data_IF_190434984170
#
_entry.id   IF_190434984170
#
_cell.length_a   1.000
_cell.length_b   1.000
_cell.length_c   1.000
_cell.angle_alpha   90.00
_cell.angle_beta   90.00
_cell.angle_gamma   90.00
#
_symmetry.space_group_name_H-M   'P 1'
#
loop_
_entity.id
_entity.type
_entity.pdbx_description
1 polymer ?
#
# COMPACT_ATOMS: atom_id res chain seq x y z
N UNK A 1 -47.35 41.82 38.69
CA UNK A 1 -47.22 40.90 37.58
C UNK A 1 -45.94 41.22 36.76
N UNK A 2 -45.55 42.47 37.09
CA UNK A 2 -44.49 42.58 36.12
C UNK A 2 -43.04 42.40 36.78
N UNK A 3 -42.64 41.96 37.79
CA UNK A 3 -41.23 41.22 38.31
C UNK A 3 -41.25 39.85 37.88
N UNK A 4 -42.16 39.01 37.32
CA UNK A 4 -41.96 37.59 37.15
C UNK A 4 -42.07 37.63 35.42
N UNK A 5 -41.99 38.21 34.47
CA UNK A 5 -41.74 37.88 33.07
C UNK A 5 -40.63 38.68 32.73
N UNK A 6 -39.96 39.67 33.86
CA UNK A 6 -38.08 40.15 33.88
C UNK A 6 -37.33 39.60 34.35
N UNK A 7 -37.53 38.15 35.12
CA UNK A 7 -36.38 37.15 35.33
C UNK A 7 -36.63 36.13 34.81
N UNK A 8 -37.72 35.70 33.81
CA UNK A 8 -37.85 34.91 32.44
C UNK A 8 -36.97 35.35 31.28
N UNK A 9 -37.48 36.85 30.87
CA UNK A 9 -36.33 36.89 29.53
C UNK A 9 -34.90 37.46 30.02
N UNK A 10 -34.95 37.50 31.02
CA UNK A 10 -32.68 38.11 31.43
C UNK A 10 -32.54 36.01 31.63
N UNK A 11 -33.07 35.17 32.16
CA UNK A 11 -32.98 33.86 32.46
C UNK A 11 -32.23 33.27 30.41
N UNK A 12 -33.85 33.71 29.93
CA UNK A 12 -33.18 33.43 28.51
C UNK A 12 -32.60 33.81 27.79
N UNK A 13 -32.50 34.82 27.41
CA UNK A 13 -31.17 35.74 27.12
C UNK A 13 -29.73 35.35 28.10
N UNK A 14 -30.00 35.22 28.96
CA UNK A 14 -28.53 34.27 29.77
C UNK A 14 -28.10 33.33 29.10
N UNK A 15 -29.11 32.09 29.16
CA UNK A 15 -29.40 30.69 28.02
C UNK A 15 -28.95 30.62 26.96
N UNK A 16 -29.43 31.98 25.79
CA UNK A 16 -29.25 31.82 24.33
C UNK A 16 -27.82 32.69 25.06
N UNK A 17 -27.13 33.39 25.15
CA UNK A 17 -25.74 33.84 25.13
C UNK A 17 -24.47 33.51 25.92
N UNK A 18 -25.53 31.82 26.54
CA UNK A 18 -24.71 30.69 27.40
C UNK A 18 -24.43 29.66 25.67
N UNK A 19 -25.72 30.02 25.12
CA UNK A 19 -25.44 28.79 23.75
C UNK A 19 -24.17 29.88 22.69
N UNK A 20 -24.69 31.02 22.79
CA UNK A 20 -24.12 31.83 21.92
C UNK A 20 -22.35 31.92 22.06
N UNK A 21 -22.01 31.84 23.14
CA UNK A 21 -20.46 32.02 23.71
C UNK A 21 -20.16 30.27 23.79
N UNK A 22 -21.14 28.99 23.54
CA UNK A 22 -20.43 27.44 23.33
C UNK A 22 -20.65 27.70 22.10
N UNK A 23 -20.85 27.47 21.04
CA UNK A 23 -20.94 28.05 19.89
C UNK A 23 -19.51 29.00 19.13
N UNK A 24 -19.19 30.20 20.18
CA UNK A 24 -17.94 30.41 20.06
C UNK A 24 -16.76 29.17 20.61
N UNK A 25 -16.15 28.77 19.64
CA UNK A 25 -15.10 28.71 18.98
C UNK A 25 -13.74 27.24 19.88
N UNK A 26 -14.41 26.23 19.59
CA UNK A 26 -13.29 25.36 19.39
C UNK A 26 -13.17 25.21 17.60
N UNK A 27 -12.01 25.31 17.15
CA UNK A 27 -11.89 25.22 15.49
C UNK A 27 -12.57 23.78 15.05
N UNK A 28 -13.65 23.61 14.67
CA UNK A 28 -13.61 22.51 13.77
C UNK A 28 -12.60 21.23 13.16
N UNK A 29 -11.99 20.43 14.09
CA UNK A 29 -10.77 19.82 13.89
C UNK A 29 -11.06 19.02 12.85
N UNK A 30 -10.42 19.03 11.68
CA UNK A 30 -10.37 17.78 10.52
C UNK A 30 -9.28 16.54 11.02
N UNK A 31 -9.66 15.82 11.04
CA UNK A 31 -8.38 14.79 10.86
C UNK A 31 -8.23 14.24 9.69
N UNK A 32 -7.30 14.55 9.08
CA UNK A 32 -7.15 13.92 7.93
C UNK A 32 -5.89 12.64 7.81
N UNK A 33 -5.89 11.24 7.37
CA UNK A 33 -4.94 10.31 7.19
C UNK A 33 -4.50 10.05 5.44
N UNK A 34 -3.93 10.29 5.11
CA UNK A 34 -3.25 10.03 3.73
C UNK A 34 -2.31 8.66 3.93
N UNK A 35 -2.15 8.00 3.23
CA UNK A 35 -1.13 6.72 3.12
C UNK A 35 -0.16 7.34 2.24
N UNK A 36 0.94 6.74 2.38
CA UNK A 36 2.03 7.39 1.67
C UNK A 36 2.01 6.79 0.23
N UNK A 37 1.28 6.00 -0.30
CA UNK A 37 1.08 5.82 -1.40
C UNK A 37 -0.64 5.51 -2.08
N UNK A 38 -0.99 6.05 -2.94
CA UNK A 38 -2.49 6.28 -3.36
C UNK A 38 -2.54 5.85 -5.01
N UNK A 39 -3.12 4.82 -5.09
CA UNK A 39 -3.86 5.09 -6.57
C UNK A 39 -5.15 4.90 -7.03
N UNK A 40 -5.03 5.59 -8.02
CA UNK A 40 -6.13 5.85 -8.06
C UNK A 40 -6.75 6.05 -10.17
N UNK A 41 -7.49 5.29 -10.34
CA UNK A 41 -8.40 5.22 -11.47
C UNK A 41 -8.54 6.27 -12.38
N UNK A 42 -8.96 7.49 -12.29
CA UNK A 42 -9.28 8.66 -12.63
C UNK A 42 -8.38 9.80 -12.59
N UNK A 43 -8.29 10.59 -14.03
CA UNK A 43 -7.30 11.78 -14.03
C UNK A 43 -8.01 12.45 -12.83
N UNK A 44 -8.98 13.16 -12.92
CA UNK A 44 -9.40 13.45 -11.57
C UNK A 44 -9.56 13.09 -10.25
N UNK A 45 -9.06 13.96 -9.50
CA UNK A 45 -8.76 13.05 -8.22
C UNK A 45 -9.08 14.58 -7.05
N UNK A 46 -10.39 13.76 -6.12
CA UNK A 46 -10.78 14.41 -5.16
C UNK A 46 -10.19 13.80 -3.88
N UNK A 47 -10.55 14.29 -3.26
CA UNK A 47 -10.15 14.52 -1.44
C UNK A 47 -10.46 12.91 -0.78
N UNK A 48 -11.64 12.81 -0.99
CA UNK A 48 -12.10 11.41 -0.86
C UNK A 48 -11.24 10.43 -1.67
N UNK A 49 -10.49 10.47 -2.83
CA UNK A 49 -10.19 9.41 -3.22
C UNK A 49 -8.35 9.48 -2.36
N UNK A 50 -8.30 9.86 -2.05
CA UNK A 50 -6.63 10.02 -2.21
C UNK A 50 -6.73 9.97 -0.36
N UNK A 51 -7.94 10.49 0.58
CA UNK A 51 -7.31 10.57 2.59
C UNK A 51 -8.83 10.09 2.71
N UNK A 52 -8.43 9.61 3.74
CA UNK A 52 -9.62 9.12 4.86
C UNK A 52 -9.85 10.34 6.08
N UNK A 53 -11.23 11.07 6.33
CA UNK A 53 -11.20 12.18 6.66
C UNK A 53 -12.58 12.30 7.98
N UNK A 54 -12.22 12.53 8.90
CA UNK A 54 -13.12 12.56 9.99
C UNK A 54 -13.22 14.10 10.99
N UNK A 55 -14.37 14.76 11.33
CA UNK A 55 -14.42 15.98 11.52
C UNK A 55 -15.94 16.04 12.08
N UNK A 56 -16.03 16.44 13.31
CA UNK A 56 -17.05 16.96 13.78
C UNK A 56 -18.14 17.72 13.34
N UNK A 57 -17.76 18.33 12.23
CA UNK A 57 -19.02 19.35 11.11
C UNK A 57 -19.19 18.03 9.96
N UNK A 58 -20.29 17.37 9.45
CA UNK A 58 -20.78 17.12 8.64
C UNK A 58 -20.60 17.79 7.63
N UNK A 59 -21.19 18.64 7.61
CA UNK A 59 -21.29 19.74 6.16
C UNK A 59 -20.19 19.84 5.75
N UNK A 60 -19.36 20.36 6.31
CA UNK A 60 -17.74 20.85 5.96
C UNK A 60 -16.65 19.34 5.64
N UNK A 61 -17.06 18.29 6.19
CA UNK A 61 -16.78 16.60 5.31
C UNK A 61 -17.16 16.57 4.32
N UNK A 62 -18.23 17.01 4.07
CA UNK A 62 -19.10 16.33 2.63
C UNK A 62 -18.91 17.53 1.69
N UNK A 63 -18.26 17.99 1.72
CA UNK A 63 -18.09 19.25 0.74
C UNK A 63 -16.22 18.89 0.68
N UNK A 64 -15.56 18.60 1.67
CA UNK A 64 -14.18 18.36 1.38
C UNK A 64 -14.14 17.32 0.70
N UNK A 65 -15.13 16.38 0.81
CA UNK A 65 -15.14 14.92 0.28
C UNK A 65 -15.19 14.81 -1.66
N UNK A 66 -15.70 16.13 -1.75
CA UNK A 66 -16.40 16.66 -3.08
C UNK A 66 -14.96 17.11 -3.85
N UNK A 67 -14.19 18.30 -3.02
CA UNK A 67 -13.24 18.97 -3.33
C UNK A 67 -11.98 18.12 -3.81
N UNK A 68 -12.04 18.85 -5.58
CA UNK A 68 -10.59 18.77 -6.49
C UNK A 68 -9.25 18.61 -5.94
N UNK A 69 -8.49 18.34 -6.06
CA UNK A 69 -7.20 18.35 -5.54
C UNK A 69 -5.77 18.41 -6.38
N UNK A 70 -6.41 17.32 -7.51
CA UNK A 70 -5.91 17.41 -8.59
C UNK A 70 -6.15 17.24 -9.94
N UNK A 71 -5.54 17.22 -11.33
CA UNK A 71 -6.03 16.88 -12.60
C UNK A 71 -4.69 16.89 -12.90
N UNK A 72 -4.50 15.69 -13.59
CA UNK A 72 -3.94 14.49 -14.04
C UNK A 72 -3.66 15.23 -15.60
N UNK A 73 -3.00 16.17 -16.24
CA UNK A 73 -2.80 16.81 -17.56
C UNK A 73 -1.86 15.81 -18.34
N UNK A 74 -2.84 15.64 -19.50
CA UNK A 74 -1.96 14.63 -20.71
C UNK A 74 -0.62 15.23 -21.09
N UNK A 75 -0.10 15.79 -20.67
CA UNK A 75 1.30 16.94 -21.13
C UNK A 75 2.39 16.78 -19.43
N UNK A 76 1.67 16.17 -18.63
CA UNK A 76 2.44 16.12 -17.24
C UNK A 76 3.32 15.32 -17.07
N UNK A 77 3.41 14.09 -18.44
CA UNK A 77 4.11 13.04 -17.94
C UNK A 77 4.40 13.12 -20.01
N UNK A 78 5.92 12.61 -19.50
CA UNK A 78 6.69 12.89 -20.63
C UNK A 78 5.83 11.52 -21.53
N UNK A 79 5.93 12.02 -22.66
CA UNK A 79 5.13 10.67 -23.45
C UNK A 79 5.71 9.74 -23.91
N UNK A 80 4.99 8.78 -22.74
CA UNK A 80 4.98 7.12 -23.05
C UNK A 80 4.91 5.79 -21.82
N UNK A 81 4.93 7.26 -20.40
CA UNK A 81 4.75 5.97 -19.54
C UNK A 81 2.77 5.67 -18.96
N UNK A 82 2.54 4.61 -19.22
CA UNK A 82 0.90 3.79 -18.89
C UNK A 82 0.76 4.68 -17.72
N UNK A 83 1.52 5.09 -16.83
CA UNK A 83 1.44 5.08 -15.52
C UNK A 83 2.03 6.53 -15.34
N UNK A 84 0.66 7.99 -14.60
CA UNK A 84 1.25 9.13 -14.75
C UNK A 84 1.29 9.29 -12.61
N UNK A 85 2.74 9.49 -12.37
CA UNK A 85 3.27 9.37 -10.88
C UNK A 85 3.67 10.79 -10.31
N UNK A 86 2.88 11.32 -9.34
CA UNK A 86 3.19 12.69 -9.36
C UNK A 86 3.15 12.47 -7.49
N UNK A 87 4.20 13.42 -6.99
CA UNK A 87 4.73 13.54 -5.55
C UNK A 87 4.15 14.75 -4.69
N UNK A 88 3.33 14.91 -3.64
CA UNK A 88 2.19 15.54 -2.91
C UNK A 88 2.72 15.63 -1.67
N UNK A 89 3.15 17.05 -1.60
CA UNK A 89 3.38 16.90 0.21
C UNK A 89 1.93 17.26 0.76
N UNK A 90 1.44 16.83 1.74
CA UNK A 90 0.69 16.88 2.64
C UNK A 90 0.09 18.29 3.01
N UNK A 91 0.88 19.33 3.71
CA UNK A 91 0.89 21.09 3.66
C UNK A 91 0.50 21.51 2.56
N UNK A 92 0.52 20.81 1.06
CA UNK A 92 -0.39 21.71 0.00
C UNK A 92 -1.71 21.28 0.28
N UNK A 93 -1.84 19.68 0.91
CA UNK A 93 -3.64 20.04 0.75
C UNK A 93 -3.87 20.80 1.78
N UNK A 94 -3.33 20.64 3.11
CA UNK A 94 -3.88 21.49 4.13
C UNK A 94 -3.92 22.97 3.66
N UNK A 95 -3.58 23.52 2.78
CA UNK A 95 -2.93 24.75 2.06
C UNK A 95 -4.23 25.16 1.18
N UNK A 96 -4.35 24.10 0.53
CA UNK A 96 -5.72 24.04 -0.39
C UNK A 96 -7.47 23.93 0.46
N UNK A 97 -6.86 23.26 1.59
CA UNK A 97 -8.24 22.87 2.42
C UNK A 97 -8.42 24.35 3.45
N UNK A 98 -7.53 25.08 3.60
CA UNK A 98 -7.46 26.14 4.53
C UNK A 98 -8.17 27.34 3.56
N UNK A 99 -7.69 27.59 1.94
CA UNK A 99 -8.46 28.30 0.90
C UNK A 99 -9.72 28.69 1.25
N UNK A 100 -10.66 27.22 1.44
CA UNK A 100 -11.70 27.48 1.40
C UNK A 100 -12.51 27.76 2.80
N UNK A 101 -11.72 27.21 3.79
CA UNK A 101 -12.02 27.07 5.44
C UNK A 101 -10.70 27.59 6.25
N UNK A 102 -10.78 29.08 6.69
CA UNK A 102 -9.77 29.37 6.82
C UNK A 102 -9.69 28.80 8.63
N UNK A 103 -10.50 28.94 9.22
CA UNK A 103 -10.93 28.68 10.68
C UNK A 103 -11.42 27.33 10.97
N UNK A 104 -10.76 26.17 10.08
CA UNK A 104 -10.69 24.60 9.94
C UNK A 104 -8.75 24.75 10.60
N UNK A 105 -9.00 23.80 11.64
CA UNK A 105 -7.97 23.27 12.37
C UNK A 105 -7.67 21.88 11.86
N UNK A 106 -6.78 21.61 10.78
CA UNK A 106 -6.49 20.77 10.41
C UNK A 106 -5.40 19.36 10.93
N UNK A 107 -5.48 18.17 11.61
CA UNK A 107 -4.68 17.48 12.45
C UNK A 107 -3.89 16.36 10.98
N UNK A 108 -2.95 16.72 10.48
CA UNK A 108 -2.34 15.42 9.94
C UNK A 108 -2.07 13.84 10.78
N UNK A 109 -2.57 12.87 10.56
CA UNK A 109 -2.60 11.69 11.15
C UNK A 109 -2.00 10.73 10.39
N UNK A 110 -1.90 10.71 8.92
CA UNK A 110 -0.94 10.18 7.49
C UNK A 110 0.56 10.57 7.64
N UNK A 111 1.28 10.00 6.62
CA UNK A 111 2.00 10.50 6.14
C UNK A 111 2.59 11.88 5.87
N UNK A 112 3.50 12.42 5.72
CA UNK A 112 3.98 13.84 5.36
C UNK A 112 3.79 14.38 4.35
N UNK A 113 4.43 12.89 3.00
CA UNK A 113 4.69 13.80 1.84
C UNK A 113 3.76 11.84 1.72
N UNK A 114 3.45 12.18 0.17
CA UNK A 114 2.36 11.00 -0.61
C UNK A 114 2.52 10.85 -1.93
N UNK A 115 2.63 9.63 -2.47
CA UNK A 115 2.56 9.66 -4.19
C UNK A 115 1.50 9.36 -4.17
N UNK A 116 0.95 10.20 -5.51
CA UNK A 116 -0.46 9.60 -6.36
C UNK A 116 0.03 9.17 -7.52
N UNK A 117 -0.44 8.09 -7.66
CA UNK A 117 -0.58 7.37 -8.98
C UNK A 117 -1.61 7.39 -9.81
N UNK A 118 -1.59 7.54 -11.12
CA UNK A 118 -2.88 7.55 -12.10
C UNK A 118 -2.90 6.41 -12.93
N UNK A 119 -3.56 5.30 -12.99
CA UNK A 119 -3.84 4.57 -14.28
C UNK A 119 -4.80 4.45 -15.01
N UNK A 120 -5.22 5.76 -14.87
CA UNK A 120 -6.36 5.81 -16.26
C UNK A 120 -5.57 5.51 -17.66
N UNK A 121 -6.59 4.34 -18.48
CA UNK A 121 -6.39 4.09 -19.82
C UNK A 121 -5.14 3.02 -20.12
N UNK A 122 -5.20 1.96 -18.88
CA UNK A 122 -4.07 0.88 -19.17
C UNK A 122 -5.16 0.12 -19.94
N UNK A 123 -5.04 -0.07 -21.12
CA UNK A 123 -5.16 -1.21 -22.27
C UNK A 123 -4.38 -2.19 -22.40
N UNK A 124 -4.07 -3.00 -21.47
CA UNK A 124 -3.24 -4.11 -20.74
C UNK A 124 -3.84 -5.04 -22.42
N UNK A 125 -2.61 -5.27 -23.52
CA UNK A 125 -2.30 -6.23 -24.14
C UNK A 125 -2.80 -7.67 -23.64
N UNK A 126 -3.26 -8.39 -22.86
CA UNK A 126 -3.30 -9.55 -22.12
C UNK A 126 -2.70 -10.86 -22.43
N UNK A 127 -3.07 -10.83 -24.09
CA UNK A 127 -2.20 -11.91 -24.79
C UNK A 127 -0.79 -11.78 -24.44
N UNK A 128 -0.02 -10.43 -24.59
CA UNK A 128 1.59 -10.43 -24.66
C UNK A 128 2.06 -10.21 -23.23
N UNK A 129 0.81 -10.26 -22.38
CA UNK A 129 1.67 -10.34 -21.02
C UNK A 129 1.61 -11.54 -20.30
N UNK A 130 0.66 -12.68 -20.92
CA UNK A 130 0.40 -14.16 -20.94
C UNK A 130 1.78 -14.31 -21.48
N UNK A 131 1.67 -14.21 -22.73
CA UNK A 131 2.98 -14.68 -23.44
C UNK A 131 4.77 -14.21 -22.57
N UNK A 132 4.63 -13.17 -21.67
CA UNK A 132 5.74 -12.57 -21.31
C UNK A 132 6.21 -13.95 -20.19
N UNK A 133 4.65 -13.63 -19.34
CA UNK A 133 4.70 -14.42 -18.21
C UNK A 133 5.37 -15.99 -18.10
N UNK A 134 4.59 -16.57 -19.36
CA UNK A 134 5.22 -18.10 -19.68
C UNK A 134 6.28 -18.11 -20.41
N UNK A 135 6.97 -17.22 -20.90
CA UNK A 135 8.46 -17.20 -21.32
C UNK A 135 9.10 -17.14 -19.77
N UNK A 136 8.89 -16.23 -19.34
CA UNK A 136 9.44 -15.93 -17.96
C UNK A 136 9.77 -17.19 -16.82
N UNK A 137 8.46 -17.86 -17.06
CA UNK A 137 8.17 -18.84 -16.18
C UNK A 137 8.93 -20.28 -16.86
N UNK A 138 9.70 -19.96 -17.81
CA UNK A 138 10.64 -21.49 -18.55
C UNK A 138 11.65 -21.15 -18.74
N UNK A 139 12.07 -19.66 -18.36
CA UNK A 139 13.56 -19.64 -17.81
C UNK A 139 13.61 -19.87 -16.89
N UNK A 140 12.74 -19.28 -16.14
CA UNK A 140 12.97 -20.24 -14.07
C UNK A 140 12.98 -20.98 -13.51
N UNK A 141 12.15 -21.69 -14.69
CA UNK A 141 12.32 -23.32 -14.36
C UNK A 141 13.48 -24.19 -15.01
N UNK A 142 14.15 -23.45 -15.87
CA UNK A 142 15.34 -24.69 -16.17
C UNK A 142 16.84 -23.80 -15.25
N UNK A 143 16.36 -22.31 -15.15
CA UNK A 143 17.51 -21.78 -14.07
C UNK A 143 17.28 -22.61 -13.02
N UNK A 144 16.03 -22.61 -12.49
CA UNK A 144 15.90 -23.20 -10.85
C UNK A 144 16.46 -24.86 -11.18
N UNK A 145 15.88 -25.58 -12.27
CA UNK A 145 16.47 -27.09 -12.30
C UNK A 145 18.06 -27.25 -12.57
N UNK A 146 18.37 -26.44 -13.35
CA UNK A 146 20.13 -26.21 -13.48
C UNK A 146 20.99 -26.15 -12.35
N UNK A 147 20.24 -24.66 -11.16
CA UNK A 147 21.26 -24.21 -10.03
C UNK A 147 20.94 -25.73 -9.23
N UNK A 148 20.08 -26.41 -9.19
CA UNK A 148 19.31 -27.40 -8.03
C UNK A 148 20.61 -28.73 -8.26
N UNK A 149 20.52 -28.81 -10.00
CA UNK A 149 21.60 -30.29 -10.54
C UNK A 149 22.86 -29.93 -10.42
N UNK A 150 23.63 -28.89 -10.46
CA UNK A 150 24.64 -28.16 -9.93
C UNK A 150 25.08 -28.28 -8.49
N UNK A 151 23.74 -27.76 -7.79
CA UNK A 151 23.90 -27.97 -5.89
C UNK A 151 24.48 -29.39 -5.52
N UNK A 152 23.40 -30.18 -6.05
CA UNK A 152 23.18 -31.92 -5.95
C UNK A 152 24.47 -32.46 -6.29
N UNK A 153 24.99 -32.44 -7.62
CA UNK A 153 26.52 -32.57 -8.01
C UNK A 153 27.29 -31.93 -7.34
N UNK A 154 27.33 -31.24 -6.92
CA UNK A 154 28.78 -30.16 -6.26
C UNK A 154 28.79 -30.88 -5.27
N UNK A 155 28.36 -31.02 -4.31
CA UNK A 155 27.58 -31.27 -2.38
C UNK A 155 27.91 -32.85 -3.03
N UNK A 156 27.49 -33.54 -4.06
CA UNK A 156 27.67 -35.24 -4.23
C UNK A 156 26.65 -35.79 -3.28
N UNK A 157 25.22 -35.31 -3.68
CA UNK A 157 24.00 -35.98 -3.16
C UNK A 157 23.96 -37.35 -2.96
N UNK A 158 23.97 -37.71 -4.61
CA UNK A 158 24.07 -38.73 -4.85
C UNK A 158 24.95 -39.74 -3.60
N UNK A 159 26.34 -39.33 -3.55
CA UNK A 159 27.31 -40.49 -2.52
C UNK A 159 26.88 -40.25 -1.41
N UNK A 160 26.50 -39.56 -1.04
CA UNK A 160 25.84 -39.43 0.84
C UNK A 160 24.53 -39.77 0.94
N UNK A 161 23.95 -39.89 -0.18
CA UNK A 161 22.69 -40.64 0.19
C UNK A 161 22.96 -42.33 -0.02
N UNK A 162 23.89 -42.68 -1.16
CA UNK A 162 23.95 -44.27 -1.11
C UNK A 162 24.72 -44.41 -0.28
N UNK A 163 25.64 -43.98 0.66
CA UNK A 163 26.31 -44.36 1.99
C UNK A 163 25.18 -44.43 3.06
N UNK A 164 24.05 -43.39 2.78
CA UNK A 164 23.10 -43.04 4.65
C UNK A 164 22.47 -44.52 3.95
N UNK A 165 21.81 -44.60 2.48
CA UNK A 165 21.22 -46.30 2.47
C UNK A 165 21.57 -47.44 3.01
N UNK A 166 23.40 -47.19 2.55
CA UNK A 166 24.17 -48.62 2.92
C UNK A 166 24.07 -48.58 4.53
N UNK A 167 24.32 -48.08 5.43
CA UNK A 167 24.11 -47.52 6.86
C UNK A 167 22.48 -47.97 7.08
N UNK A 168 21.85 -47.35 6.45
CA UNK A 168 20.39 -47.28 7.64
C UNK A 168 19.77 -48.85 6.79
N UNK A 169 20.21 -49.52 5.87
CA UNK A 169 19.23 -50.56 5.22
C UNK A 169 20.15 -51.68 5.26
N UNK A 170 21.85 -51.75 5.51
CA UNK A 170 22.78 -52.74 5.21
C UNK A 170 22.93 -52.77 3.88
N UNK A 171 22.46 -52.47 3.03
CA UNK A 171 22.67 -53.40 1.66
C UNK A 171 23.02 -52.31 0.91
N UNK A 172 23.82 -52.84 0.01
CA UNK A 172 24.62 -51.67 -1.37
C UNK A 172 23.54 -50.93 -2.13
N UNK A 173 23.38 -49.43 -2.80
CA UNK A 173 22.47 -48.58 -3.41
C UNK A 173 22.70 -49.51 -4.49
N UNK A 174 21.36 -49.74 -5.54
CA UNK A 174 21.66 -50.46 -6.90
C UNK A 174 20.91 -49.08 -7.40
N UNK A 175 21.01 -48.10 -7.70
CA UNK A 175 20.40 -47.00 -8.81
C UNK A 175 19.66 -45.98 -7.65
N UNK A 176 18.21 -45.76 -7.82
CA UNK A 176 17.64 -44.71 -7.43
C UNK A 176 16.82 -45.47 -6.21
N UNK A 177 17.35 -44.93 -5.07
CA UNK A 177 16.89 -45.16 -3.67
C UNK A 177 15.60 -45.16 -2.98
N UNK A 178 15.11 -45.52 -2.16
CA UNK A 178 13.55 -44.92 -1.28
C UNK A 178 14.24 -43.46 -0.67
N UNK A 179 14.87 -43.57 -0.79
CA UNK A 179 15.59 -41.96 0.29
C UNK A 179 15.51 -41.11 -0.78
N UNK A 180 15.99 -41.22 -2.37
CA UNK A 180 16.35 -40.27 -2.93
C UNK A 180 14.54 -40.02 -3.20
N UNK A 181 13.66 -40.90 -3.67
CA UNK A 181 12.53 -40.77 -3.84
C UNK A 181 11.72 -39.58 -2.64
N UNK A 182 12.01 -40.39 -1.36
CA UNK A 182 11.76 -39.59 -0.54
C UNK A 182 12.30 -37.91 -0.03
N UNK A 183 13.83 -37.54 -0.61
CA UNK A 183 14.13 -36.80 -0.65
C UNK A 183 13.08 -35.10 -2.04
N UNK A 184 13.00 -35.91 -2.91
CA UNK A 184 12.56 -35.87 -3.98
C UNK A 184 11.02 -34.82 -3.96
N UNK A 185 10.32 -36.26 -2.87
CA UNK A 185 8.86 -35.38 -2.63
C UNK A 185 8.82 -34.67 -1.32
N UNK A 186 9.32 -35.09 -0.30
CA UNK A 186 9.96 -34.05 0.48
C UNK A 186 9.95 -32.53 0.68
N UNK A 187 10.85 -32.69 -0.48
CA UNK A 187 11.55 -31.10 -1.04
C UNK A 187 10.32 -30.28 -1.51
N UNK A 188 9.64 -30.36 -2.34
CA UNK A 188 8.52 -29.62 -3.03
C UNK A 188 7.28 -29.68 -1.71
N UNK A 189 7.40 -30.52 -1.22
CA UNK A 189 6.15 -30.41 0.50
C UNK A 189 6.84 -29.00 0.97
N UNK A 190 7.78 -29.77 1.25
CA UNK A 190 8.61 -28.99 2.73
C UNK A 190 8.64 -27.36 2.11
N UNK A 191 9.35 -27.04 1.18
CA UNK A 191 8.96 -25.48 0.64
C UNK A 191 7.77 -24.83 0.48
N UNK A 192 6.22 -25.89 -0.03
CA UNK A 192 4.87 -25.06 -0.09
C UNK A 192 4.23 -25.05 1.61
N UNK A 193 4.89 -26.07 2.33
CA UNK A 193 4.41 -25.57 3.91
C UNK A 193 5.16 -24.57 4.42
N UNK A 194 6.67 -24.08 4.02
CA UNK A 194 7.60 -23.06 4.54
C UNK A 194 6.70 -21.85 3.56
N UNK A 195 6.50 -21.76 2.88
CA UNK A 195 6.21 -20.56 1.91
C UNK A 195 4.48 -20.42 2.25
N UNK A 196 4.04 -21.02 3.32
CA UNK A 196 2.39 -20.81 3.52
C UNK A 196 1.53 -20.94 2.48
N UNK A 197 2.07 -21.30 1.55
CA UNK A 197 1.33 -20.97 0.33
C UNK A 197 0.57 -22.67 -0.53
N UNK A 198 -0.58 -23.60 -0.11
CA UNK A 198 -0.60 -24.35 -0.45
C UNK A 198 -1.68 -24.32 -1.67
N UNK A 199 -1.50 -23.80 -2.71
CA UNK A 199 -2.11 -23.20 -4.04
C UNK A 199 -2.72 -22.50 -3.50
N UNK A 200 -4.73 -21.79 -3.69
CA UNK A 200 -5.57 -21.20 -2.95
C UNK A 200 -5.47 -21.01 -1.74
N UNK A 201 -5.35 -21.97 -1.07
CA UNK A 201 -5.26 -21.59 0.93
C UNK A 201 -3.99 -21.96 1.27
N UNK A 202 -4.22 -20.18 2.16
CA UNK A 202 -2.96 -20.14 3.14
C UNK A 202 -3.34 -21.84 4.41
N UNK A 203 -2.05 -22.19 4.78
CA UNK A 203 -2.12 -22.91 6.12
C UNK A 203 -2.37 -22.13 7.47
N UNK A 204 -1.53 -20.72 7.29
CA UNK A 204 -1.63 -20.01 8.75
C UNK A 204 -2.05 -18.68 8.13
N UNK A 205 -2.96 -17.57 9.00
CA UNK A 205 -2.90 -16.21 8.57
C UNK A 205 -1.73 -15.42 8.80
N UNK A 206 -0.82 -16.38 9.34
CA UNK A 206 0.69 -14.84 8.88
C UNK A 206 1.11 -14.58 7.74
N UNK A 207 1.52 -13.51 7.48
CA UNK A 207 2.06 -12.79 6.17
C UNK A 207 3.44 -14.05 5.73
N UNK A 208 3.50 -14.77 4.49
CA UNK A 208 4.49 -15.25 4.04
C UNK A 208 6.14 -14.73 4.49
N UNK A 209 7.06 -15.20 4.30
CA UNK A 209 8.23 -14.37 4.10
C UNK A 209 8.45 -13.37 2.65
N UNK A 210 8.02 -13.84 1.44
CA UNK A 210 7.70 -13.09 0.68
C UNK A 210 6.84 -12.00 0.57
N UNK A 211 5.97 -12.19 1.54
CA UNK A 211 5.21 -11.49 1.33
C UNK A 211 5.99 -9.95 2.31
N UNK A 212 6.56 -10.24 3.57
CA UNK A 212 6.92 -9.35 3.92
C UNK A 212 7.48 -8.76 3.11
N UNK A 213 8.75 -9.36 2.82
CA UNK A 213 10.06 -8.56 1.97
C UNK A 213 9.59 -7.96 1.00
N UNK A 214 8.24 -8.44 0.46
CA UNK A 214 7.59 -7.54 -1.13
C UNK A 214 6.98 -5.93 -0.21
N UNK A 215 6.79 -6.28 1.00
CA UNK A 215 6.14 -4.82 1.53
C UNK A 215 7.15 -3.84 2.20
N UNK A 216 8.50 -4.43 2.58
CA UNK A 216 9.38 -4.02 2.87
C UNK A 216 10.06 -3.32 1.35
N UNK A 217 10.42 -3.86 0.23
CA UNK A 217 10.78 -3.37 -0.59
C UNK A 217 9.80 -2.13 -1.25
N UNK A 218 8.29 -2.79 -1.54
CA UNK A 218 7.90 -1.51 -1.81
C UNK A 218 7.44 -0.23 -0.99
N UNK A 219 8.12 -0.13 -0.07
CA UNK A 219 8.09 0.78 1.15
C UNK A 219 9.50 1.37 0.76
N UNK A 220 10.20 0.62 0.49
CA UNK A 220 11.47 1.41 0.14
C UNK A 220 11.78 1.85 -0.89
N UNK A 221 10.92 1.39 -2.18
CA UNK A 221 11.13 2.04 -3.14
C UNK A 221 10.07 3.45 -3.44
N UNK A 222 9.03 3.53 -2.45
CA UNK A 222 8.18 4.72 -2.05
C UNK A 222 8.96 5.93 -1.63
N UNK A 223 9.32 5.31 -0.40
CA UNK A 223 10.41 6.08 0.45
C UNK A 223 11.48 6.97 -0.66
N UNK A 224 12.04 5.92 -1.63
CA UNK A 224 13.36 6.66 -2.36
C UNK A 224 12.91 7.62 -3.68
N UNK A 225 11.00 6.84 -3.91
CA UNK A 225 10.74 8.23 -4.94
C UNK A 225 10.14 9.42 -4.07
N UNK A 226 10.48 9.46 -3.16
CA UNK A 226 9.76 10.73 -2.43
C UNK A 226 11.06 11.78 -2.32
N UNK A 227 12.07 11.37 -1.61
CA UNK A 227 13.55 11.37 -1.76
C UNK A 227 13.97 12.34 -2.51
N UNK A 228 14.00 11.51 -3.72
CA UNK A 228 14.53 11.49 -4.95
C UNK A 228 13.73 13.27 -5.74
N UNK A 229 12.07 12.56 -5.59
CA UNK A 229 11.29 14.40 -5.97
C UNK A 229 11.53 15.17 -5.61
N UNK A 230 11.67 15.22 -3.93
CA UNK A 230 12.01 16.33 -3.06
C UNK A 230 13.45 16.90 -3.73
N UNK A 231 14.50 16.16 -3.82
CA UNK A 231 15.90 16.65 -4.22
C UNK A 231 16.18 17.14 -5.57
N UNK A 232 15.13 16.82 -6.29
CA UNK A 232 14.92 17.01 -7.95
C UNK A 232 13.93 18.51 -8.00
N UNK A 233 13.43 19.17 -7.09
CA UNK A 233 11.57 20.22 -6.96
C UNK A 233 11.20 19.70 -7.77
N UNK A 234 10.34 18.57 -8.03
CA UNK A 234 9.38 17.90 -9.00
C UNK A 234 8.26 17.63 -7.81
N UNK A 235 8.12 17.58 -6.74
CA UNK A 235 7.13 18.13 -5.03
C UNK A 235 6.35 18.59 -5.39
N UNK A 236 5.41 18.51 -5.45
CA UNK A 236 4.37 19.60 -5.58
C UNK A 236 4.25 19.70 -3.81
N UNK A 237 4.99 21.40 -3.50
CA UNK A 237 5.06 21.60 -2.33
C UNK A 237 4.38 22.75 -1.75
N UNK A 238 4.45 23.32 -0.58
CA UNK A 238 3.47 24.90 -0.04
C UNK A 238 5.17 25.83 -1.44
N UNK A 239 4.73 26.53 -1.66
CA UNK A 239 5.40 28.12 -1.72
C UNK A 239 5.52 29.05 -0.95
#
# INVERSE_FOLDING_TARGET
MSGRTQMSEFCEAQNKRKEDIRMAIAPDTLYLKIDQNVVVDNCQVHLQDIASMECTNEAVLRQLKQKKIYTFQEKDTEKKKKIRIQVFSVLNIIKQIHEDYPNLEVCNIGESDFILECKAGVTENKALEIIKTVLLCVIIFFGAAFTIMTFNNDVGVADVFSRLYQQVIGRESDGVTEIEIFYAIGMPIGITIFYNHIGRKKVTHDPTPIQVEMRKYEQDVDTTFIENASREGKSIDVD
#
